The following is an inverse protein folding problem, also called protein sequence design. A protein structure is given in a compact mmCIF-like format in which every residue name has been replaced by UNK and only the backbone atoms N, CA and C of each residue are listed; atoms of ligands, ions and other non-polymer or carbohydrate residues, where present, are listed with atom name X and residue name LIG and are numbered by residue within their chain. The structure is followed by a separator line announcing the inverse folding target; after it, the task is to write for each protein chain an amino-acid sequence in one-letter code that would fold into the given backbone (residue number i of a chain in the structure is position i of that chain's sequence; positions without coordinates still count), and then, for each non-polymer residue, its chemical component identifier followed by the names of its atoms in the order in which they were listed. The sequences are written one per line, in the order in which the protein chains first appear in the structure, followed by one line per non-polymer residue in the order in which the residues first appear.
data_IF_731072020575
#
_entry.id   IF_731072020575
#
_cell.length_a   1.000
_cell.length_b   1.000
_cell.length_c   1.000
_cell.angle_alpha   90.00
_cell.angle_beta   90.00
_cell.angle_gamma   90.00
#
_symmetry.space_group_name_H-M   'P 1'
#
loop_
_entity.id
_entity.type
_entity.pdbx_description
1 polymer ?
#
# COMPACT_ATOMS: atom_id res chain seq x y z
N UNK A 1 25.28 9.68 -41.07
CA UNK A 1 24.11 9.73 -40.55
C UNK A 1 23.41 8.82 -41.24
N UNK A 2 23.21 6.97 -40.80
CA UNK A 2 22.64 6.32 -41.42
C UNK A 2 21.25 6.26 -40.81
N UNK A 3 20.22 6.69 -41.58
CA UNK A 3 18.81 6.77 -41.11
C UNK A 3 18.53 5.29 -40.28
N UNK A 4 18.17 5.12 -39.38
CA UNK A 4 17.42 3.69 -38.99
C UNK A 4 16.53 3.10 -39.55
N UNK A 5 15.77 2.49 -40.78
CA UNK A 5 15.04 2.25 -41.10
C UNK A 5 13.66 1.60 -39.69
N UNK A 6 12.23 2.33 -40.11
CA UNK A 6 11.05 1.10 -39.54
C UNK A 6 11.27 -0.44 -38.93
N UNK A 7 11.58 -1.23 -39.71
CA UNK A 7 11.83 -2.73 -40.16
C UNK A 7 13.31 -2.95 -39.01
N UNK A 8 14.41 -1.86 -39.27
CA UNK A 8 15.71 -2.61 -38.44
C UNK A 8 15.29 -2.03 -36.94
N UNK A 9 14.20 -1.00 -36.62
CA UNK A 9 13.94 -0.88 -35.28
C UNK A 9 13.19 -1.50 -34.52
N UNK A 10 12.02 -2.31 -34.99
CA UNK A 10 11.46 -3.12 -34.36
C UNK A 10 12.24 -4.72 -34.42
N UNK A 11 13.36 -5.12 -35.29
CA UNK A 11 14.30 -6.10 -35.01
C UNK A 11 14.88 -6.23 -33.47
N UNK A 12 15.55 -4.43 -33.23
CA UNK A 12 16.02 -4.55 -32.38
C UNK A 12 15.50 -4.95 -31.02
N UNK A 13 14.29 -4.17 -31.13
CA UNK A 13 13.42 -4.27 -29.80
C UNK A 13 12.88 -5.52 -29.87
N UNK A 14 12.26 -6.30 -30.47
CA UNK A 14 12.55 -7.83 -30.41
C UNK A 14 13.26 -8.84 -29.65
N UNK A 15 14.71 -8.59 -30.28
CA UNK A 15 15.77 -8.72 -29.59
C UNK A 15 15.90 -8.67 -28.08
N UNK A 16 15.54 -7.34 -27.38
CA UNK A 16 15.62 -7.00 -26.40
C UNK A 16 14.09 -7.28 -25.26
N UNK A 17 13.58 -8.33 -25.87
CA UNK A 17 12.35 -8.81 -24.66
C UNK A 17 12.75 -9.88 -24.80
N UNK A 18 13.85 -10.68 -25.67
CA UNK A 18 13.80 -12.23 -25.64
C UNK A 18 15.03 -12.37 -24.28
N UNK A 19 16.13 -11.23 -24.55
CA UNK A 19 16.81 -11.62 -23.13
C UNK A 19 16.16 -11.59 -21.72
N UNK A 20 15.17 -10.56 -21.03
CA UNK A 20 14.36 -10.63 -20.20
C UNK A 20 13.55 -11.79 -19.75
N UNK A 21 13.87 -12.68 -19.79
CA UNK A 21 13.03 -13.85 -19.61
C UNK A 21 13.50 -14.97 -18.68
N UNK A 22 14.76 -14.74 -18.44
CA UNK A 22 15.45 -15.39 -17.22
C UNK A 22 15.92 -14.76 -15.80
N UNK A 23 15.17 -13.15 -15.50
CA UNK A 23 15.91 -12.33 -14.14
C UNK A 23 13.85 -12.71 -13.54
N UNK A 24 14.20 -14.10 -13.17
CA UNK A 24 13.52 -13.88 -11.73
C UNK A 24 14.16 -13.35 -10.76
N UNK A 25 13.43 -11.71 -10.35
CA UNK A 25 13.69 -10.85 -9.73
C UNK A 25 13.54 -12.11 -7.94
N UNK A 26 15.27 -12.56 -7.89
CA UNK A 26 15.12 -12.67 -6.47
C UNK A 26 14.42 -11.70 -5.30
N UNK A 27 12.99 -11.94 -5.21
CA UNK A 27 12.26 -11.02 -3.99
C UNK A 27 12.69 -11.73 -2.64
N UNK A 28 13.47 -11.35 -1.86
CA UNK A 28 14.09 -12.26 -0.53
C UNK A 28 13.50 -12.51 0.81
N UNK A 29 11.64 -12.65 0.16
CA UNK A 29 10.85 -13.16 1.09
C UNK A 29 10.14 -14.33 0.75
N UNK A 30 10.94 -15.31 0.98
CA UNK A 30 11.47 -16.87 0.62
C UNK A 30 10.83 -17.74 1.99
N UNK A 31 9.87 -16.88 2.55
CA UNK A 31 9.72 -17.62 4.04
C UNK A 31 8.32 -17.32 4.08
N UNK A 32 7.56 -18.98 3.97
CA UNK A 32 6.41 -19.30 4.22
C UNK A 32 5.20 -18.45 5.49
N UNK A 33 6.13 -17.50 6.20
CA UNK A 33 5.39 -16.70 7.12
C UNK A 33 4.15 -15.90 7.13
N UNK A 34 2.98 -16.28 7.42
CA UNK A 34 2.11 -14.97 7.44
C UNK A 34 2.55 -13.41 7.37
N UNK A 35 2.49 -12.66 7.10
CA UNK A 35 3.09 -11.17 7.10
C UNK A 35 2.10 -10.57 8.08
N UNK A 36 0.65 -11.13 8.72
CA UNK A 36 0.33 -10.69 10.08
C UNK A 36 1.43 -10.42 11.40
N UNK A 37 1.91 -9.12 11.46
CA UNK A 37 2.64 -8.81 12.61
C UNK A 37 2.50 -9.81 13.82
N UNK A 38 3.21 -10.58 14.43
CA UNK A 38 2.88 -11.96 15.03
C UNK A 38 2.26 -11.14 16.45
N UNK A 39 0.90 -11.23 16.34
CA UNK A 39 -0.19 -10.90 17.52
C UNK A 39 -0.36 -9.40 16.95
N UNK A 40 -1.59 -9.43 16.60
CA UNK A 40 -2.37 -8.20 16.60
C UNK A 40 -2.80 -8.04 18.16
N UNK A 41 -2.00 -6.88 18.87
CA UNK A 41 -1.52 -6.70 20.12
C UNK A 41 -3.38 -5.14 19.77
N UNK A 42 -3.77 -5.55 20.82
CA UNK A 42 -4.73 -4.21 20.49
C UNK A 42 -4.33 -3.55 21.44
N UNK A 43 -3.47 -2.31 21.28
CA UNK A 43 -2.92 -1.51 21.81
C UNK A 43 -3.80 0.00 22.45
N UNK A 44 -5.35 -0.38 22.63
CA UNK A 44 -6.43 0.65 22.81
C UNK A 44 -5.59 1.26 24.48
N UNK A 45 -6.32 2.62 24.88
CA UNK A 45 -5.59 3.02 25.72
C UNK A 45 -4.22 3.33 25.94
N UNK A 46 -3.20 3.26 24.52
CA UNK A 46 -1.53 3.36 24.78
C UNK A 46 -2.10 4.95 24.22
N UNK A 47 -1.25 5.95 24.97
CA UNK A 47 -1.36 7.68 25.06
C UNK A 47 -0.16 7.62 24.23
N UNK A 48 -0.20 8.21 23.06
CA UNK A 48 1.19 8.84 22.27
C UNK A 48 1.58 10.21 23.21
N UNK A 49 3.04 10.64 22.73
CA UNK A 49 3.46 12.22 22.66
C UNK A 49 3.20 12.93 21.29
N UNK A 50 3.60 14.09 21.15
CA UNK A 50 3.64 14.89 19.89
C UNK A 50 2.43 14.76 18.78
N UNK A 51 2.47 14.56 17.70
CA UNK A 51 1.42 14.52 16.53
C UNK A 51 1.14 13.07 16.82
N UNK A 52 1.45 12.16 17.48
CA UNK A 52 0.73 11.05 17.60
C UNK A 52 -1.00 11.11 18.20
N UNK A 53 -1.48 10.11 17.77
CA UNK A 53 -3.22 9.92 18.22
C UNK A 53 -2.75 9.26 19.71
N UNK A 54 -3.50 9.98 20.74
CA UNK A 54 -3.98 9.52 22.00
C UNK A 54 -3.48 7.96 22.39
N UNK A 55 -4.69 7.46 21.52
CA UNK A 55 -4.68 6.20 21.28
C UNK A 55 -4.52 5.07 20.39
N UNK A 56 -3.39 4.11 20.51
CA UNK A 56 -3.65 3.30 19.08
C UNK A 56 -4.81 2.36 19.32
N UNK A 57 -5.19 2.28 17.39
CA UNK A 57 -6.90 1.82 17.43
C UNK A 57 -6.39 0.14 16.91
N UNK A 58 -7.78 -0.64 17.30
CA UNK A 58 -7.85 -2.06 16.72
C UNK A 58 -7.18 -1.99 15.17
N UNK A 59 -7.19 -1.09 14.59
CA UNK A 59 -6.33 -1.21 12.97
C UNK A 59 -5.05 -0.53 12.85
N UNK A 60 -4.40 -0.70 14.43
CA UNK A 60 -3.32 -0.39 14.24
C UNK A 60 -2.25 -1.91 13.99
N UNK A 61 -1.18 -1.71 12.86
CA UNK A 61 0.06 -2.61 13.03
C UNK A 61 1.57 -2.32 13.02
N UNK A 62 2.13 -3.36 13.76
CA UNK A 62 3.69 -2.93 13.28
C UNK A 62 4.20 -2.82 12.15
N UNK A 63 5.09 -2.21 11.41
CA UNK A 63 5.16 -1.70 9.96
C UNK A 63 6.17 -2.91 9.66
N UNK A 64 6.65 -3.13 8.65
CA UNK A 64 7.21 -3.84 8.27
C UNK A 64 8.78 -3.61 7.86
N UNK A 65 8.64 -2.56 7.26
CA UNK A 65 9.61 -1.94 6.87
C UNK A 65 10.18 -0.52 7.48
N UNK A 66 11.39 -0.70 8.54
CA UNK A 66 11.80 0.22 9.48
C UNK A 66 12.73 -0.12 10.42
N UNK A 67 13.62 0.37 10.34
CA UNK A 67 14.79 0.29 11.57
C UNK A 67 14.60 0.69 12.38
N UNK A 68 15.25 0.05 13.84
CA UNK A 68 15.09 0.71 15.17
C UNK A 68 16.45 1.51 15.45
N UNK A 69 16.81 2.70 16.22
CA UNK A 69 17.71 3.21 16.44
C UNK A 69 17.60 3.36 17.81
N UNK A 70 19.33 4.33 18.51
CA UNK A 70 18.87 4.70 19.63
C UNK A 70 18.17 5.58 19.70
N UNK A 71 18.30 5.43 21.58
CA UNK A 71 17.11 6.54 22.16
C UNK A 71 15.92 5.91 21.50
N UNK A 72 15.13 4.95 21.58
CA UNK A 72 14.03 4.21 20.64
C UNK A 72 13.21 5.01 19.73
N UNK A 73 14.28 5.48 18.66
CA UNK A 73 13.86 6.07 17.36
C UNK A 73 14.15 5.48 16.39
N UNK A 74 13.26 5.30 15.30
CA UNK A 74 12.85 3.93 13.88
C UNK A 74 12.84 5.07 12.81
N UNK A 75 13.53 4.53 12.09
CA UNK A 75 13.79 5.14 10.35
C UNK A 75 12.76 4.20 9.61
N UNK A 76 11.51 4.66 8.85
CA UNK A 76 10.55 3.91 8.19
C UNK A 76 11.47 3.79 6.79
N UNK A 77 11.64 2.64 6.24
CA UNK A 77 12.08 2.15 4.79
C UNK A 77 11.15 1.91 4.10
N UNK A 78 9.71 2.69 3.94
CA UNK A 78 8.73 2.31 3.33
C UNK A 78 8.84 3.01 1.68
N UNK A 79 9.29 3.89 2.00
CA UNK A 79 9.48 5.12 0.71
C UNK A 79 10.58 5.88 1.19
N UNK A 80 10.65 6.58 -0.07
CA UNK A 80 12.05 7.69 -0.45
C UNK A 80 12.49 8.68 0.77
N UNK A 81 10.89 9.25 1.52
CA UNK A 81 11.51 10.13 1.96
C UNK A 81 12.25 9.82 3.70
N UNK A 82 12.31 8.46 4.12
CA UNK A 82 12.75 7.43 4.86
C UNK A 82 12.47 8.30 6.50
N UNK A 83 11.20 8.69 6.93
CA UNK A 83 11.17 9.25 8.02
C UNK A 83 12.11 9.34 9.20
N UNK A 84 12.83 9.64 9.92
CA UNK A 84 13.36 9.26 11.26
C UNK A 84 12.81 10.03 11.94
N UNK A 85 11.84 9.31 13.20
CA UNK A 85 10.78 9.52 14.06
C UNK A 85 11.38 8.89 15.18
N UNK A 86 11.46 9.87 16.36
CA UNK A 86 11.35 10.46 18.02
C UNK A 86 9.99 9.46 18.75
N UNK A 87 10.20 8.76 19.55
CA UNK A 87 8.58 8.76 20.12
C UNK A 87 7.88 9.31 20.11
N UNK A 88 6.59 9.02 19.58
CA UNK A 88 5.25 10.03 19.43
C UNK A 88 5.65 10.50 18.45
N UNK A 89 6.22 10.30 17.63
CA UNK A 89 6.26 11.41 16.00
C UNK A 89 5.41 10.15 15.18
N UNK A 90 5.03 11.22 14.16
CA UNK A 90 4.20 10.99 12.81
C UNK A 90 5.05 11.00 11.99
N UNK A 91 4.48 10.29 11.22
CA UNK A 91 5.57 10.43 9.38
C UNK A 91 4.76 10.83 8.27
N UNK A 92 5.46 11.47 7.62
CA UNK A 92 5.02 12.45 6.47
C UNK A 92 3.67 11.97 5.57
N UNK A 93 3.59 10.69 5.46
CA UNK A 93 2.54 10.54 5.48
C UNK A 93 1.58 10.28 5.94
N UNK A 94 1.56 10.05 7.73
CA UNK A 94 0.31 10.70 8.36
C UNK A 94 -0.13 9.16 8.74
N UNK A 95 0.08 8.31 8.32
CA UNK A 95 -0.56 6.87 8.48
C UNK A 95 0.64 5.97 9.10
N UNK A 96 1.86 6.16 9.42
CA UNK A 96 2.67 5.80 10.70
C UNK A 96 3.07 6.74 11.94
N UNK A 97 3.54 5.61 12.75
CA UNK A 97 3.41 6.55 14.37
C UNK A 97 4.97 5.72 15.17
N UNK A 98 5.68 6.42 15.46
CA UNK A 98 6.91 5.64 16.46
C UNK A 98 6.38 6.08 17.22
N UNK A 99 5.65 4.34 18.19
CA UNK A 99 5.51 4.31 19.55
C UNK A 99 6.74 3.44 20.68
N UNK A 100 7.14 4.39 21.14
CA UNK A 100 8.52 3.47 22.18
C UNK A 100 9.62 2.34 21.59
N UNK A 101 10.07 2.96 20.36
CA UNK A 101 10.82 2.58 19.57
C UNK A 101 10.43 1.57 18.59
N UNK A 102 8.75 1.23 18.29
CA UNK A 102 8.06 0.49 17.42
C UNK A 102 7.10 1.42 16.46
N UNK A 103 7.48 1.02 15.33
CA UNK A 103 6.82 2.15 14.08
C UNK A 103 5.46 1.17 13.81
N UNK A 104 4.37 1.89 13.82
CA UNK A 104 3.08 1.22 13.74
C UNK A 104 2.33 2.36 12.52
N UNK A 105 1.91 1.25 11.69
CA UNK A 105 0.91 2.07 10.46
C UNK A 105 -0.39 1.99 11.71
N UNK A 106 -1.08 3.14 11.27
CA UNK A 106 -2.63 3.57 11.27
C UNK A 106 -3.49 2.91 10.60
N UNK A 107 -3.15 2.31 9.55
CA UNK A 107 -4.16 1.56 8.16
C UNK A 107 -3.75 0.38 8.12
N UNK A 108 -4.99 -0.34 8.85
CA UNK A 108 -4.56 -1.76 8.42
C UNK A 108 -6.37 -2.03 8.92
N UNK A 109 -7.25 -2.33 8.06
CA UNK A 109 -8.18 -2.89 8.07
C UNK A 109 -9.54 -1.75 8.05
N UNK A 110 -9.00 -0.25 8.34
CA UNK A 110 -9.49 0.84 7.99
C UNK A 110 -9.93 1.78 7.33
N UNK A 111 -10.32 1.55 5.96
CA UNK A 111 -10.04 2.00 4.36
C UNK A 111 -11.13 2.96 4.59
N UNK A 112 -10.65 4.27 4.13
CA UNK A 112 -11.83 5.31 3.53
C UNK A 112 -12.38 5.65 3.04
N UNK A 113 -11.96 4.60 1.51
CA UNK A 113 -12.99 4.66 0.16
C UNK A 113 -12.76 2.81 -0.07
N UNK A 114 -13.71 2.43 -0.43
CA UNK A 114 -14.18 1.67 -0.76
C UNK A 114 -15.04 1.63 -2.27
N UNK A 115 -14.88 1.06 -3.13
CA UNK A 115 -16.10 1.12 -4.51
C UNK A 115 -15.30 -0.28 -5.82
N UNK A 116 -16.44 -0.69 -6.78
CA UNK A 116 -16.12 -1.11 -7.62
C UNK A 116 -16.02 0.03 -8.64
N UNK A 117 -14.93 0.12 -9.62
CA UNK A 117 -14.96 0.51 -10.89
C UNK A 117 -14.54 0.09 -11.78
N UNK A 118 -14.50 0.46 -13.17
CA UNK A 118 -14.07 -0.54 -14.29
C UNK A 118 -12.36 0.37 -14.08
N UNK A 119 -11.98 -1.13 -14.92
CA UNK A 119 -10.52 -1.18 -14.63
C UNK A 119 -9.95 0.51 -15.67
N UNK A 120 -10.51 0.97 -16.46
CA UNK A 120 -10.05 2.33 -17.18
C UNK A 120 -9.98 3.06 -16.43
N UNK A 121 -10.96 3.60 -15.51
CA UNK A 121 -10.89 4.43 -14.38
C UNK A 121 -9.12 4.77 -13.43
N UNK A 122 -8.50 3.38 -13.57
CA UNK A 122 -6.97 3.08 -13.45
C UNK A 122 -6.02 3.69 -14.27
N UNK A 123 -6.50 3.95 -15.10
CA UNK A 123 -5.91 4.70 -16.58
C UNK A 123 -5.45 3.21 -16.63
N UNK A 124 -5.86 2.13 -16.82
CA UNK A 124 -5.06 0.52 -17.34
C UNK A 124 -6.04 0.18 -18.51
N UNK A 125 -5.78 0.61 -19.67
CA UNK A 125 -6.87 0.65 -20.83
C UNK A 125 -6.36 -0.82 -21.80
N UNK A 126 -5.28 -1.49 -21.82
CA UNK A 126 -4.44 -2.45 -22.18
C UNK A 126 -4.96 -3.74 -21.28
N UNK A 127 -4.94 -3.47 -19.80
CA UNK A 127 -4.94 -4.69 -18.73
C UNK A 127 -6.54 -5.10 -18.46
N UNK A 128 -6.64 -6.12 -18.90
CA UNK A 128 -7.95 -6.62 -18.95
C UNK A 128 -9.80 -5.99 -19.01
N UNK A 129 -9.38 -5.27 -20.38
CA UNK A 129 -10.40 -4.43 -20.65
C UNK A 129 -11.93 -4.72 -20.12
N UNK A 130 -12.47 -3.84 -19.92
CA UNK A 130 -14.06 -3.96 -19.30
C UNK A 130 -14.17 -4.43 -18.16
N UNK A 131 -13.04 -5.07 -17.41
CA UNK A 131 -13.22 -5.61 -15.83
C UNK A 131 -13.26 -4.69 -14.86
N UNK A 132 -14.15 -5.41 -13.53
CA UNK A 132 -14.43 -4.44 -12.91
C UNK A 132 -13.06 -4.49 -11.53
N UNK A 133 -12.73 -3.33 -10.93
CA UNK A 133 -11.27 -3.41 -9.91
C UNK A 133 -12.21 -3.18 -8.87
N UNK A 134 -12.09 -3.84 -7.79
CA UNK A 134 -12.39 -3.37 -6.12
C UNK A 134 -11.41 -3.21 -5.80
N UNK A 135 -11.55 -1.16 -5.77
CA UNK A 135 -10.53 -0.28 -5.37
C UNK A 135 -11.12 -0.05 -4.03
N UNK A 136 -9.65 0.02 -3.13
CA UNK A 136 -9.44 0.35 -1.79
C UNK A 136 -8.27 1.24 -1.57
N UNK A 137 -8.78 2.47 -0.34
CA UNK A 137 -7.64 3.38 -0.12
C UNK A 137 -7.82 3.69 1.31
N UNK A 138 -7.00 3.64 1.83
CA UNK A 138 -6.50 4.39 3.26
C UNK A 138 -6.36 6.39 3.07
N UNK A 139 -6.51 6.56 4.46
CA UNK A 139 -5.87 7.55 4.87
C UNK A 139 -4.21 7.89 5.01
N UNK A 140 -3.85 9.35 4.29
CA UNK A 140 -2.50 9.35 4.24
C UNK A 140 -2.11 9.12 2.80
N UNK A 141 -0.66 9.87 2.25
CA UNK A 141 0.09 9.81 1.43
C UNK A 141 1.22 10.46 1.50
N UNK A 142 2.02 10.18 1.09
CA UNK A 142 3.56 10.15 1.43
C UNK A 142 3.67 11.56 -0.21
N UNK A 143 2.95 11.73 -0.65
CA UNK A 143 3.04 12.91 -1.36
C UNK A 143 2.34 14.26 -0.97
N UNK A 144 2.83 15.15 -1.39
CA UNK A 144 1.81 16.64 -1.69
C UNK A 144 1.39 17.34 -2.69
N UNK A 145 1.03 16.49 -4.10
CA UNK A 145 0.64 17.31 -5.46
C UNK A 145 -0.22 18.35 -4.95
N UNK A 146 -0.02 19.36 -5.23
CA UNK A 146 -0.63 20.75 -5.73
C UNK A 146 -2.49 20.20 -6.11
N UNK A 147 -2.29 19.53 -7.30
CA UNK A 147 -3.68 19.76 -7.83
C UNK A 147 -4.33 17.98 -7.71
N UNK A 148 -3.66 17.30 -6.27
CA UNK A 148 -4.75 16.20 -5.67
C UNK A 148 -6.16 16.17 -5.87
N UNK A 149 -6.62 15.06 -6.82
CA UNK A 149 -8.02 15.16 -6.52
C UNK A 149 -8.62 14.35 -5.32
N UNK A 150 -7.48 13.75 -4.62
CA UNK A 150 -7.81 13.14 -3.56
C UNK A 150 -7.37 13.73 -2.07
N UNK A 151 -7.43 15.00 -2.39
CA UNK A 151 -6.57 15.44 -1.50
C UNK A 151 -7.08 15.44 0.08
N UNK A 152 -8.57 15.64 0.22
CA UNK A 152 -9.14 15.29 1.58
C UNK A 152 -9.07 13.93 2.42
N UNK A 153 -8.23 12.78 1.42
CA UNK A 153 -8.48 11.59 2.35
C UNK A 153 -6.55 11.41 2.34
N UNK A 154 -6.06 12.11 1.12
CA UNK A 154 -4.39 12.14 0.90
C UNK A 154 -3.85 12.54 1.89
N UNK A 155 -4.19 13.64 2.25
CA UNK A 155 -3.78 15.03 3.02
C UNK A 155 -4.01 15.22 4.64
N UNK A 156 -5.09 14.05 5.30
CA UNK A 156 -5.53 14.09 6.28
C UNK A 156 -4.93 12.84 7.32
N UNK A 157 -5.16 12.88 8.75
CA UNK A 157 -5.02 11.82 9.26
C UNK A 157 -5.77 10.38 9.48
N UNK A 158 -5.78 9.25 9.36
CA UNK A 158 -6.60 7.94 9.69
C UNK A 158 -7.34 8.68 10.36
N UNK A 159 -7.48 8.81 11.84
CA UNK A 159 -8.20 9.69 12.66
C UNK A 159 -9.07 10.30 12.14
N UNK A 160 -9.02 11.22 11.65
CA UNK A 160 -9.81 12.66 11.29
C UNK A 160 -10.40 12.52 9.80
N UNK A 161 -10.76 11.23 9.32
CA UNK A 161 -11.43 10.65 8.26
C UNK A 161 -12.40 9.54 8.65
N UNK A 162 -13.56 9.64 8.00
CA UNK A 162 -14.57 8.39 8.31
C UNK A 162 -13.91 7.39 7.70
N UNK A 163 -13.73 5.96 8.23
CA UNK A 163 -13.75 5.07 7.59
C UNK A 163 -14.44 3.42 8.15
N UNK A 164 -14.64 2.91 7.38
CA UNK A 164 -14.85 1.52 7.12
C UNK A 164 -14.42 0.35 8.14
N UNK A 165 -14.71 -0.70 8.50
CA UNK A 165 -14.25 -1.88 9.05
C UNK A 165 -14.01 -2.86 7.85
N UNK A 166 -12.84 -3.22 7.14
CA UNK A 166 -12.77 -4.18 6.44
C UNK A 166 -11.61 -4.77 6.54
N UNK A 167 -11.69 -5.94 6.87
CA UNK A 167 -10.20 -6.82 7.10
C UNK A 167 -9.85 -7.06 6.07
N UNK A 168 -8.46 -8.30 5.53
CA UNK A 168 -7.94 -8.35 4.97
C UNK A 168 -8.75 -9.65 3.63
N UNK A 169 -9.33 -10.54 4.57
CA UNK A 169 -10.09 -11.79 4.18
C UNK A 169 -11.33 -11.12 3.49
N UNK A 170 -12.05 -9.87 4.45
CA UNK A 170 -13.48 -9.59 4.06
C UNK A 170 -13.30 -8.76 2.60
N UNK A 171 -12.19 -7.69 2.48
CA UNK A 171 -11.74 -7.36 1.11
C UNK A 171 -11.77 -8.30 -0.40
N UNK A 172 -10.93 -9.72 -0.18
CA UNK A 172 -11.34 -10.39 -0.86
C UNK A 172 -12.48 -11.11 -0.81
N UNK A 173 -13.51 -11.40 0.05
CA UNK A 173 -14.59 -11.85 -0.05
C UNK A 173 -15.56 -10.87 -0.90
N UNK A 174 -15.44 -9.59 -0.69
CA UNK A 174 -16.59 -8.59 -1.34
C UNK A 174 -15.59 -8.27 -2.65
N UNK A 175 -14.54 -8.53 -3.39
CA UNK A 175 -13.99 -8.18 -4.43
C UNK A 175 -14.53 -9.78 -5.52
N UNK A 176 -13.95 -10.62 -4.72
CA UNK A 176 -14.71 -12.19 -5.23
C UNK A 176 -16.57 -11.64 -5.78
N UNK A 177 -17.10 -11.99 -4.48
CA UNK A 177 -18.81 -11.23 -5.08
C UNK A 177 -19.39 -10.66 -5.66
N UNK A 178 -18.62 -9.32 -5.97
CA UNK A 178 -18.24 -8.37 -6.96
C UNK A 178 -18.02 -8.71 -8.29
N UNK A 179 -17.89 -9.87 -8.51
CA UNK A 179 -16.89 -10.51 -9.77
C UNK A 179 -16.13 -9.36 -9.68
N UNK A 180 -15.21 -9.11 -9.09
CA UNK A 180 -13.99 -8.32 -9.46
C UNK A 180 -12.79 -9.06 -10.01
N UNK A 181 -12.01 -8.73 -11.25
CA UNK A 181 -11.35 -9.47 -11.92
C UNK A 181 -9.75 -9.10 -11.07
N UNK A 182 -10.00 -7.95 -10.47
CA UNK A 182 -8.56 -7.08 -9.90
C UNK A 182 -9.05 -6.31 -8.52
N UNK A 183 -8.38 -6.45 -7.82
CA UNK A 183 -8.02 -5.45 -6.48
C UNK A 183 -7.28 -4.03 -6.49
N UNK A 184 -7.36 -2.76 -6.63
CA UNK A 184 -6.88 -1.86 -7.09
C UNK A 184 -6.46 -0.88 -5.28
N UNK A 185 -5.02 -0.90 -5.33
CA UNK A 185 -4.77 -0.20 -4.13
C UNK A 185 -4.65 1.29 -4.71
N UNK A 186 -5.36 2.40 -4.68
CA UNK A 186 -5.58 3.80 -5.28
C UNK A 186 -6.64 4.85 -4.44
N UNK A 187 -6.28 5.88 -4.89
CA UNK A 187 -6.82 7.18 -4.46
C UNK A 187 -5.68 7.86 -3.73
N UNK A 188 -4.86 7.16 -2.85
CA UNK A 188 -3.73 7.66 -2.12
C UNK A 188 -2.85 6.41 -2.42
N UNK A 189 -1.30 6.91 -1.94
CA UNK A 189 -0.51 6.49 -2.42
C UNK A 189 -0.13 4.99 -1.53
N UNK A 190 -0.29 3.89 -2.32
CA UNK A 190 -0.54 2.45 -2.27
C UNK A 190 0.97 1.77 -1.00
N UNK A 191 1.90 2.29 -1.10
CA UNK A 191 2.52 2.34 -0.13
C UNK A 191 2.57 2.36 1.06
N UNK A 192 2.04 3.55 1.42
CA UNK A 192 1.91 4.17 2.70
C UNK A 192 1.03 3.09 3.25
N UNK A 193 0.15 2.25 3.09
CA UNK A 193 -0.36 1.28 3.67
C UNK A 193 0.08 -0.48 3.18
N UNK A 194 1.22 -0.30 3.03
CA UNK A 194 1.90 -1.60 2.54
C UNK A 194 1.33 -2.89 3.32
N UNK A 195 1.65 -2.87 4.56
CA UNK A 195 1.01 -3.80 5.40
C UNK A 195 -0.01 -4.74 5.18
N UNK A 196 -1.45 -3.68 4.82
CA UNK A 196 -2.65 -3.70 4.74
C UNK A 196 -2.42 -4.43 2.77
N UNK A 197 -2.02 -3.76 2.21
CA UNK A 197 -2.57 -3.90 1.18
C UNK A 197 -2.17 -5.43 0.86
N UNK A 198 -0.54 -5.73 1.16
CA UNK A 198 -0.28 -6.90 1.04
C UNK A 198 -0.68 -8.27 2.11
N UNK A 199 -1.72 -8.03 2.69
CA UNK A 199 -2.30 -8.84 3.72
C UNK A 199 -3.82 -9.09 2.90
N UNK A 200 -3.98 -8.03 2.05
CA UNK A 200 -5.14 -8.51 0.74
C UNK A 200 -4.35 -8.97 -0.30
N UNK A 201 -3.26 -8.98 -0.65
CA UNK A 201 -2.43 -9.21 -1.97
C UNK A 201 -2.43 -10.22 -2.33
N UNK A 202 -1.69 -11.17 -0.64
CA UNK A 202 -1.49 -12.49 -0.86
C UNK A 202 -2.79 -13.68 -0.64
N UNK A 203 -3.67 -13.60 -0.67
CA UNK A 203 -5.48 -14.50 -0.40
C UNK A 203 -6.11 -14.09 -1.99
N UNK A 204 -6.21 -12.10 -2.22
CA UNK A 204 -6.42 -12.61 -3.48
C UNK A 204 -6.00 -13.14 -4.63
N UNK A 205 -4.22 -13.11 -4.55
CA UNK A 205 -3.41 -13.46 -5.66
C UNK A 205 -4.29 -15.63 -5.73
N UNK A 206 -4.22 -16.37 -4.32
CA UNK A 206 -4.78 -17.21 -3.90
C UNK A 206 -5.96 -17.46 -4.50
N UNK A 207 -6.85 -16.37 -4.59
CA UNK A 207 -8.28 -16.54 -5.37
C UNK A 207 -8.30 -16.14 -6.99
N UNK A 208 -6.69 -16.30 -7.55
CA UNK A 208 -7.47 -15.60 -9.27
C UNK A 208 -7.54 -14.44 -9.37
N UNK A 209 -7.20 -13.46 -8.46
CA UNK A 209 -7.78 -12.06 -8.30
C UNK A 209 -6.41 -11.53 -8.92
N UNK A 210 -6.41 -10.59 -9.23
CA UNK A 210 -5.06 -9.43 -9.53
C UNK A 210 -5.02 -8.46 -8.94
N UNK A 211 -3.71 -7.66 -8.60
CA UNK A 211 -3.23 -6.60 -7.63
C UNK A 211 -2.54 -5.55 -8.33
N UNK A 212 -3.40 -4.59 -8.52
CA UNK A 212 -3.24 -3.44 -9.04
C UNK A 212 -2.56 -2.22 -8.17
N UNK A 213 -1.29 -1.67 -8.15
CA UNK A 213 -1.01 -0.82 -7.35
C UNK A 213 -0.89 0.91 -8.64
N UNK A 214 -1.84 1.88 -7.81
CA UNK A 214 -2.24 3.08 -9.04
C UNK A 214 -0.86 4.12 -8.13
#
# INVERSE_FOLDING_TARGET
MQRLNRRRFLCASAGLVASAAGAHAFWPFSGEGDPRPAGRRDIRGTVFKGDAPDTLWKWSCEAFLYRKLDRQRVMCGICPNRCLLAPGDRSVCRSKVNWQGTLYSLAYGNPCAVNIDPVEKKPLYHFLPRSRAFSVATTGCNFRCLNCQNWEISQAKPEEVRHLELFPEEAVRQAAAASAESIAYTYSEAITFFEYMLAIARPARKAGIHNLLI
#
